data_IF_266987416054
#
_entry.id   IF_266987416054
#
_cell.length_a   1.000
_cell.length_b   1.000
_cell.length_c   1.000
_cell.angle_alpha   90.00
_cell.angle_beta   90.00
_cell.angle_gamma   90.00
#
_symmetry.space_group_name_H-M   'P 1'
#
loop_
_entity.id
_entity.type
_entity.pdbx_description
1 polymer ?
#
# COMPACT_ATOMS: atom_id res chain seq x y z
N UNK A 1 13.59 13.13 -4.45
CA UNK A 1 14.18 12.55 -5.67
C UNK A 1 14.69 13.95 -6.49
N UNK A 2 15.56 14.56 -5.96
CA UNK A 2 15.91 16.02 -7.14
C UNK A 2 17.32 15.74 -7.17
N UNK A 3 17.42 14.68 -7.92
CA UNK A 3 19.32 14.97 -8.68
C UNK A 3 18.98 15.07 -10.36
N UNK A 4 19.85 16.20 -10.91
CA UNK A 4 19.52 16.28 -11.97
C UNK A 4 20.10 15.02 -12.88
N UNK A 5 20.79 13.75 -12.68
CA UNK A 5 20.95 12.63 -13.21
C UNK A 5 19.84 11.52 -12.48
N UNK A 6 18.67 11.97 -12.01
CA UNK A 6 17.86 10.60 -11.87
C UNK A 6 16.30 11.00 -12.67
N UNK A 7 16.51 9.71 -13.77
CA UNK A 7 15.00 9.56 -14.02
C UNK A 7 14.70 8.38 -13.96
N UNK A 8 13.00 8.79 -13.21
CA UNK A 8 11.84 7.60 -13.05
C UNK A 8 11.46 7.09 -14.61
N UNK A 9 11.82 5.90 -14.34
CA UNK A 9 10.96 4.73 -15.82
C UNK A 9 9.79 4.13 -15.52
N UNK A 10 9.30 3.91 -14.39
CA UNK A 10 8.41 2.96 -14.35
C UNK A 10 8.13 2.87 -12.71
N UNK A 11 6.46 3.08 -12.35
CA UNK A 11 6.22 2.53 -10.90
C UNK A 11 6.01 1.65 -10.73
N UNK A 12 5.96 0.57 -9.81
CA UNK A 12 5.80 -0.66 -9.51
C UNK A 12 4.12 -1.01 -9.15
N UNK A 13 3.50 -0.02 -8.74
CA UNK A 13 2.00 -0.11 -8.19
C UNK A 13 0.95 -0.17 -9.43
N UNK A 14 0.21 -0.92 -9.23
CA UNK A 14 -1.56 -1.98 -10.32
C UNK A 14 -1.38 -0.51 -10.95
N UNK A 15 -1.71 0.92 -10.69
CA UNK A 15 -1.87 1.85 -11.32
C UNK A 15 -0.78 3.23 -11.54
N UNK A 16 -0.79 4.60 -12.14
CA UNK A 16 0.18 5.18 -12.32
C UNK A 16 -0.39 6.08 -11.17
N UNK A 17 0.85 6.67 -10.44
CA UNK A 17 0.59 7.66 -9.38
C UNK A 17 -0.30 8.54 -10.11
N UNK A 18 -0.87 10.00 -9.34
CA UNK A 18 -1.86 10.58 -9.60
C UNK A 18 -0.40 12.05 -9.73
N UNK A 19 0.52 11.55 -8.63
CA UNK A 19 1.63 12.68 -8.67
C UNK A 19 2.48 12.05 -9.72
N UNK A 20 2.79 11.49 -10.42
CA UNK A 20 3.59 11.00 -11.55
C UNK A 20 2.78 10.73 -12.55
N UNK A 21 1.71 11.09 -13.46
CA UNK A 21 1.10 10.48 -13.99
C UNK A 21 1.82 10.84 -15.55
N UNK A 22 2.28 11.20 -15.68
CA UNK A 22 3.48 10.71 -17.05
C UNK A 22 3.86 9.20 -17.20
N UNK A 23 4.98 8.56 -15.75
CA UNK A 23 5.08 7.74 -15.57
C UNK A 23 4.64 6.13 -15.58
N UNK A 24 4.86 5.41 -16.57
CA UNK A 24 3.87 4.41 -16.57
C UNK A 24 4.21 3.36 -15.71
N UNK A 25 3.58 2.50 -15.68
CA UNK A 25 3.48 1.28 -14.56
C UNK A 25 4.51 0.35 -15.40
N UNK A 26 5.41 -0.78 -14.25
CA UNK A 26 5.70 -2.08 -14.64
C UNK A 26 5.09 -2.83 -15.59
N UNK A 27 3.26 -2.72 -14.70
CA UNK A 27 2.93 -4.01 -15.01
C UNK A 27 2.21 -3.61 -16.59
N UNK A 28 1.97 -2.95 -17.18
CA UNK A 28 1.98 -1.70 -18.75
C UNK A 28 3.48 -2.69 -19.70
N UNK A 29 4.05 -3.20 -19.23
CA UNK A 29 5.40 -3.96 -19.92
C UNK A 29 5.19 -5.12 -19.67
N UNK A 30 4.86 -5.60 -18.59
CA UNK A 30 5.20 -6.73 -17.41
C UNK A 30 3.73 -7.01 -17.15
N UNK A 31 2.53 -7.75 -17.64
CA UNK A 31 1.47 -8.31 -17.45
C UNK A 31 1.42 -9.15 -16.46
N UNK A 32 0.33 -8.54 -15.22
CA UNK A 32 0.60 -9.30 -14.05
C UNK A 32 1.53 -8.98 -12.60
N UNK A 33 2.54 -7.90 -13.48
CA UNK A 33 3.39 -7.08 -12.30
C UNK A 33 3.01 -5.95 -11.69
N UNK A 34 3.21 -6.17 -10.11
CA UNK A 34 2.34 -5.22 -9.21
C UNK A 34 3.48 -5.55 -7.84
N UNK A 35 4.28 -4.68 -7.25
CA UNK A 35 4.77 -4.67 -5.80
C UNK A 35 4.37 -3.27 -5.51
N UNK A 36 3.54 -3.59 -4.17
CA UNK A 36 3.52 -2.02 -3.28
C UNK A 36 3.78 -2.30 -1.83
N UNK A 37 4.48 -1.46 -1.13
CA UNK A 37 4.07 -1.46 0.15
C UNK A 37 3.07 -0.53 0.87
N UNK A 38 2.34 -1.28 1.53
CA UNK A 38 1.33 -0.96 2.72
C UNK A 38 1.75 -1.04 4.07
N UNK A 39 0.84 0.26 4.38
CA UNK A 39 1.12 0.24 5.93
C UNK A 39 -0.09 0.61 6.36
N UNK A 40 -0.71 -0.15 7.65
CA UNK A 40 -1.72 -0.20 8.08
C UNK A 40 -1.42 -0.12 9.93
N UNK A 41 -2.46 -0.32 10.56
CA UNK A 41 -2.88 0.46 12.11
C UNK A 41 -3.60 -1.55 12.36
N UNK A 42 -2.79 -2.22 13.19
CA UNK A 42 -3.62 -3.56 13.68
C UNK A 42 -3.41 -3.27 15.41
N UNK A 43 -4.37 -4.05 16.08
CA UNK A 43 -4.68 -4.37 16.97
C UNK A 43 -4.40 -5.81 18.03
N UNK A 44 -4.00 -5.77 19.20
CA UNK A 44 -4.09 -7.00 19.57
C UNK A 44 -4.90 -7.90 19.32
N UNK A 45 -4.39 -9.07 19.51
CA UNK A 45 -5.49 -10.44 19.22
C UNK A 45 -6.79 -9.98 20.42
N UNK A 46 -7.97 -10.18 20.61
CA UNK A 46 -9.29 -10.54 21.22
C UNK A 46 -9.24 -8.98 21.69
N UNK A 47 -8.73 -8.07 21.04
CA UNK A 47 -9.78 -6.70 20.96
C UNK A 47 -10.78 -6.88 20.89
N UNK A 48 -11.97 -5.58 21.73
CA UNK A 48 -13.21 -5.81 21.59
C UNK A 48 -13.87 -5.12 20.05
N UNK A 49 -14.67 -5.93 19.05
CA UNK A 49 -14.96 -5.04 18.14
C UNK A 49 -15.32 -4.23 18.19
N UNK A 50 -15.94 -3.00 19.51
CA UNK A 50 -16.83 -1.79 19.22
C UNK A 50 -15.01 -1.28 19.66
N UNK A 51 -13.75 -1.58 20.20
CA UNK A 51 -13.04 -0.63 20.09
C UNK A 51 -12.38 -0.24 18.72
N UNK A 52 -12.37 -1.96 17.23
CA UNK A 52 -11.53 -2.16 16.04
C UNK A 52 -12.57 -1.26 15.65
N UNK A 53 -14.02 -0.94 15.32
CA UNK A 53 -14.81 -0.29 14.69
C UNK A 53 -14.85 1.11 15.26
N UNK A 54 -14.83 2.06 16.11
CA UNK A 54 -14.65 3.04 16.91
C UNK A 54 -12.61 4.10 16.14
N UNK A 55 -12.03 2.76 16.48
CA UNK A 55 -10.61 2.95 15.82
C UNK A 55 -10.52 2.90 14.51
N UNK A 56 -11.23 2.44 13.81
CA UNK A 56 -11.16 2.44 11.73
C UNK A 56 -12.26 3.66 11.74
N UNK A 57 -13.30 3.91 12.43
CA UNK A 57 -14.23 5.05 11.78
C UNK A 57 -13.19 6.38 12.62
N UNK A 58 -11.98 6.30 13.24
CA UNK A 58 -11.11 7.20 13.59
C UNK A 58 -10.11 7.51 12.65
N UNK A 59 -9.97 6.32 12.05
CA UNK A 59 -8.79 6.41 10.74
C UNK A 59 -9.60 6.88 9.64
N UNK A 60 -10.04 6.22 9.21
CA UNK A 60 -10.82 6.64 8.10
C UNK A 60 -11.24 8.06 8.03
N UNK A 61 -12.07 8.60 9.02
CA UNK A 61 -12.07 9.64 8.89
C UNK A 61 -10.39 10.80 8.85
N UNK A 62 -9.60 9.95 9.69
CA UNK A 62 -8.34 11.26 9.05
C UNK A 62 -7.69 10.63 7.89
N UNK A 63 -8.23 9.84 6.84
CA UNK A 63 -7.63 9.06 6.02
C UNK A 63 -8.47 10.00 4.41
N UNK A 64 -9.73 11.04 5.09
CA UNK A 64 -10.26 11.99 4.29
C UNK A 64 -10.39 13.54 3.91
N UNK A 65 -9.66 13.48 5.31
CA UNK A 65 -9.40 15.18 5.81
C UNK A 65 -8.36 15.49 4.87
N UNK A 66 -8.76 16.70 4.30
CA UNK A 66 -7.33 17.23 3.35
C UNK A 66 -5.83 17.46 3.39
N UNK A 67 -6.19 17.96 4.64
CA UNK A 67 -4.43 17.77 5.09
C UNK A 67 -3.73 16.56 5.63
N UNK A 68 -4.52 15.75 5.90
CA UNK A 68 -3.52 14.57 5.88
C UNK A 68 -3.24 14.13 4.76
N UNK A 69 -4.89 13.79 4.05
CA UNK A 69 -4.56 13.08 2.88
C UNK A 69 -3.39 13.82 1.74
N UNK A 70 -3.09 15.08 1.81
CA UNK A 70 -1.92 16.22 0.97
C UNK A 70 -0.53 15.36 1.70
N UNK A 71 -0.44 15.45 3.12
CA UNK A 71 1.01 14.88 3.69
C UNK A 71 1.39 13.43 3.39
N UNK A 72 -0.30 12.42 3.10
CA UNK A 72 0.72 11.40 2.83
C UNK A 72 0.53 11.12 1.78
N UNK A 73 0.54 11.65 0.92
CA UNK A 73 0.69 12.04 -0.83
C UNK A 73 1.81 12.72 -1.08
N UNK A 74 2.23 13.83 -0.71
CA UNK A 74 3.74 14.20 -0.48
C UNK A 74 4.44 13.55 -0.02
N UNK A 75 3.98 12.69 0.95
CA UNK A 75 5.25 11.22 0.87
C UNK A 75 5.21 10.15 0.41
N UNK A 76 4.42 10.50 -1.05
CA UNK A 76 4.38 9.34 -2.60
C UNK A 76 2.89 8.04 -1.76
N UNK A 77 2.41 8.07 -0.83
CA UNK A 77 1.61 7.14 -0.39
C UNK A 77 0.15 7.64 -1.19
N UNK A 78 -0.96 6.82 -1.23
CA UNK A 78 -2.00 6.43 -1.59
C UNK A 78 -2.91 6.37 -0.22
N UNK A 79 -3.40 7.04 -0.06
CA UNK A 79 -4.42 6.94 1.24
C UNK A 79 -5.49 6.04 0.57
N UNK A 80 -6.00 4.66 1.55
CA UNK A 80 -6.96 3.80 1.33
C UNK A 80 -7.80 3.14 2.54
N UNK A 81 -8.65 4.13 2.47
CA UNK A 81 -9.97 3.53 3.26
C UNK A 81 -10.45 2.77 2.97
N UNK A 82 -10.64 1.93 4.36
CA UNK A 82 -11.77 0.73 4.21
C UNK A 82 -12.06 0.38 5.77
N UNK A 83 -12.87 -1.00 5.57
CA UNK A 83 -13.11 -1.93 6.95
C UNK A 83 -11.98 -2.75 7.19
N UNK A 84 -12.18 -2.96 8.79
CA UNK A 84 -11.08 -4.00 9.39
C UNK A 84 -11.12 -5.57 8.40
N UNK A 85 -12.30 -5.85 7.60
CA UNK A 85 -11.96 -6.78 6.97
C UNK A 85 -11.40 -6.60 5.66
N UNK A 86 -11.48 -5.61 4.66
CA UNK A 86 -10.54 -5.11 4.03
C UNK A 86 -9.29 -5.20 4.29
N UNK A 87 -9.00 -4.74 5.27
CA UNK A 87 -7.22 -4.44 5.62
C UNK A 87 -7.09 -6.22 6.22
N UNK A 88 -7.76 -7.08 6.16
CA UNK A 88 -7.56 -8.88 6.95
C UNK A 88 -7.63 -9.54 5.65
N UNK A 89 -8.21 -8.85 4.69
CA UNK A 89 -8.04 -9.35 3.47
C UNK A 89 -6.69 -9.25 2.60
N UNK A 90 -6.31 -8.11 2.52
CA UNK A 90 -5.05 -7.34 2.21
C UNK A 90 -3.59 -8.29 2.72
N UNK A 91 -3.44 -8.52 4.07
CA UNK A 91 -2.99 -9.31 4.63
C UNK A 91 -3.18 -10.40 3.90
N UNK A 92 -4.08 -11.17 3.82
CA UNK A 92 -4.04 -12.85 3.11
C UNK A 92 -3.19 -12.70 1.46
N UNK A 93 -3.74 -11.88 0.79
CA UNK A 93 -3.57 -11.49 -0.46
C UNK A 93 -2.07 -11.30 -0.78
N UNK A 94 -1.75 -10.60 0.06
CA UNK A 94 -0.22 -9.86 0.46
C UNK A 94 0.93 -11.25 0.78
N UNK A 95 0.39 -12.20 1.91
CA UNK A 95 0.90 -13.25 2.55
C UNK A 95 0.94 -13.87 1.28
N UNK A 96 0.14 -14.72 0.88
CA UNK A 96 0.44 -15.57 -0.35
C UNK A 96 0.86 -15.07 -1.81
N UNK A 97 0.65 -14.14 -2.12
CA UNK A 97 1.85 -13.39 -2.95
C UNK A 97 2.89 -13.60 -2.68
N UNK A 98 3.20 -13.09 -1.76
CA UNK A 98 4.59 -12.72 -1.38
C UNK A 98 5.51 -14.34 -1.21
N UNK A 99 4.76 -15.29 0.12
CA UNK A 99 5.13 -16.83 0.03
C UNK A 99 5.37 -17.21 -1.42
N UNK A 100 4.96 -16.74 -2.44
CA UNK A 100 4.85 -17.75 -3.77
C UNK A 100 6.36 -16.79 -4.53
N UNK A 101 6.58 -15.81 -4.24
CA UNK A 101 7.52 -14.91 -4.66
C UNK A 101 9.15 -15.13 -3.72
N UNK A 102 8.66 -15.53 -2.61
CA UNK A 102 10.09 -15.92 -1.41
C UNK A 102 10.49 -17.26 -2.05
N UNK A 103 9.23 -18.28 -2.15
CA UNK A 103 9.86 -19.65 -2.38
C UNK A 103 10.05 -20.03 -4.11
N UNK A 104 9.90 -18.93 -4.98
CA UNK A 104 10.41 -18.88 -6.22
C UNK A 104 11.72 -18.29 -6.53
N UNK A 105 12.53 -17.12 -5.46
CA UNK A 105 13.28 -16.63 -5.41
C UNK A 105 14.67 -17.70 -4.60
N UNK A 106 14.09 -18.13 -4.09
CA UNK A 106 14.95 -18.83 -2.95
C UNK A 106 15.39 -18.05 -1.89
N UNK A 107 15.15 -16.87 -1.76
CA UNK A 107 15.32 -16.10 -0.04
C UNK A 107 15.29 -17.24 1.10
N UNK A 108 16.01 -16.83 1.63
CA UNK A 108 16.48 -17.01 2.91
C UNK A 108 16.43 -16.31 4.08
N UNK A 109 15.79 -16.12 5.25
CA UNK A 109 16.19 -15.23 6.44
C UNK A 109 17.32 -15.16 7.23
N UNK A 110 17.96 -13.95 6.89
CA UNK A 110 19.54 -14.24 7.48
C UNK A 110 19.54 -14.17 9.23
#
# INVERSE_FOLDING_TARGET
>A
MSGPESCALAVTTATRLDVLPDIPTVGEFVPGYEASNWWGVAAPKNTPVAIINTLNGAINAGLVDPQMRARLIDLGGTPLAGSPADFQKLIVDETEKWAKVVRFSGAKPE
#
